data_IF_413390633851
#
_entry.id   IF_413390633851
#
_cell.length_a   1.000
_cell.length_b   1.000
_cell.length_c   1.000
_cell.angle_alpha   90.00
_cell.angle_beta   90.00
_cell.angle_gamma   90.00
#
_symmetry.space_group_name_H-M   'P 1'
#
loop_
_entity.id
_entity.type
_entity.pdbx_description
1 polymer ?
#
# COMPACT_ATOMS: atom_id res chain seq x y z
N UNK A 1 -38.05 6.42 9.73
CA UNK A 1 -37.25 6.82 10.92
C UNK A 1 -36.20 6.41 11.35
N UNK A 2 -36.04 5.12 12.28
CA UNK A 2 -35.06 4.40 12.69
C UNK A 2 -34.04 4.04 11.76
N UNK A 3 -34.47 2.98 10.82
CA UNK A 3 -34.14 2.65 9.46
C UNK A 3 -33.03 3.92 8.98
N UNK A 4 -33.71 5.01 8.57
CA UNK A 4 -32.95 5.89 7.55
C UNK A 4 -31.99 6.31 9.09
N UNK A 5 -31.79 6.84 9.91
CA UNK A 5 -31.04 7.25 10.26
C UNK A 5 -29.74 6.24 10.63
N UNK A 6 -29.81 5.36 10.41
CA UNK A 6 -29.21 4.14 10.92
C UNK A 6 -28.14 3.93 8.98
N UNK A 7 -29.02 4.24 8.23
CA UNK A 7 -28.56 4.10 6.85
C UNK A 7 -27.63 5.41 6.21
N UNK A 8 -28.32 6.36 6.94
CA UNK A 8 -27.37 7.85 7.30
C UNK A 8 -25.94 7.78 8.05
N UNK A 9 -25.69 6.58 8.80
CA UNK A 9 -24.79 6.15 9.46
C UNK A 9 -23.32 5.23 8.91
N UNK A 10 -24.08 5.16 7.35
CA UNK A 10 -23.43 4.12 6.91
C UNK A 10 -22.28 4.56 5.97
N UNK A 11 -21.13 3.66 5.72
CA UNK A 11 -19.94 4.11 5.19
C UNK A 11 -20.12 4.17 3.08
N UNK A 12 -19.80 4.78 2.94
CA UNK A 12 -19.76 5.66 1.10
C UNK A 12 -20.14 4.41 0.22
N UNK A 13 -19.13 3.33 0.65
CA UNK A 13 -18.98 1.99 0.20
C UNK A 13 -20.25 1.30 0.02
N UNK A 14 -20.76 0.90 0.73
CA UNK A 14 -21.60 -0.11 1.07
C UNK A 14 -23.70 1.13 0.93
N UNK A 15 -23.42 2.35 1.62
CA UNK A 15 -24.38 3.10 1.67
C UNK A 15 -25.53 3.41 0.73
N UNK A 16 -25.03 3.29 -1.06
CA UNK A 16 -26.18 3.33 -2.16
C UNK A 16 -26.24 1.49 -1.93
N UNK A 17 -25.99 0.80 -2.00
CA UNK A 17 -26.22 -0.49 -2.20
C UNK A 17 -27.48 -0.70 -1.27
N UNK A 18 -27.02 -0.73 0.13
CA UNK A 18 -28.46 -1.02 1.26
C UNK A 18 -29.52 0.33 1.10
N UNK A 19 -29.35 1.57 0.56
CA UNK A 19 -30.70 2.22 0.33
C UNK A 19 -31.57 2.05 -0.65
N UNK A 20 -30.62 1.15 -1.89
CA UNK A 20 -31.24 0.57 -3.03
C UNK A 20 -32.09 -0.22 -2.73
N UNK A 21 -32.01 -1.28 -1.56
CA UNK A 21 -32.56 -2.99 -0.91
C UNK A 21 -33.70 -2.24 -0.48
N UNK A 22 -33.85 -1.05 0.35
CA UNK A 22 -34.57 -0.52 1.48
C UNK A 22 -35.36 -1.95 2.23
N UNK A 23 -34.35 -1.59 3.08
CA UNK A 23 -34.68 -3.00 4.12
C UNK A 23 -36.56 -1.89 5.22
N UNK A 24 -37.15 -3.40 5.67
CA UNK A 24 -38.20 -2.83 6.03
C UNK A 24 -37.63 -2.51 7.61
N UNK A 25 -37.02 -3.96 7.91
CA UNK A 25 -36.46 -3.42 9.52
C UNK A 25 -34.75 -3.35 9.80
N UNK A 26 -34.52 -2.77 11.29
CA UNK A 26 -33.25 -2.60 11.08
C UNK A 26 -32.31 -4.01 11.37
N UNK A 27 -32.54 -5.14 11.19
CA UNK A 27 -32.38 -6.40 11.54
C UNK A 27 -32.07 -6.93 9.91
N UNK A 28 -32.97 -6.76 9.52
CA UNK A 28 -32.66 -6.65 7.66
C UNK A 28 -31.48 -5.74 7.04
N UNK A 29 -31.69 -4.81 7.60
CA UNK A 29 -30.30 -3.65 7.59
C UNK A 29 -29.19 -4.10 8.09
N UNK A 30 -28.93 -4.70 9.42
CA UNK A 30 -27.54 -5.32 9.95
C UNK A 30 -27.16 -6.60 8.63
N UNK A 31 -28.14 -7.26 8.51
CA UNK A 31 -28.05 -8.47 7.99
C UNK A 31 -27.40 -8.35 6.58
N UNK A 32 -28.03 -7.29 5.89
CA UNK A 32 -27.47 -6.79 4.46
C UNK A 32 -25.81 -6.18 4.56
N UNK A 33 -26.03 -5.17 5.58
CA UNK A 33 -24.86 -4.11 5.26
C UNK A 33 -23.43 -5.40 5.90
N UNK A 34 -23.81 -6.41 6.84
CA UNK A 34 -22.54 -7.31 6.80
C UNK A 34 -22.42 -8.24 5.44
N UNK A 35 -23.20 -8.78 5.31
CA UNK A 35 -23.28 -9.21 3.63
C UNK A 35 -22.69 -8.38 2.74
N UNK A 36 -22.83 -7.43 2.52
CA UNK A 36 -22.17 -6.39 1.92
C UNK A 36 -20.90 -5.90 2.23
N UNK A 37 -20.16 -5.98 3.87
CA UNK A 37 -18.91 -5.93 4.04
C UNK A 37 -18.17 -6.95 3.47
N UNK A 38 -18.50 -8.28 4.20
CA UNK A 38 -17.82 -9.70 3.85
C UNK A 38 -17.77 -10.16 2.41
N UNK A 39 -18.38 -9.39 1.25
CA UNK A 39 -18.68 -9.87 0.12
C UNK A 39 -17.32 -8.67 -0.45
N UNK A 40 -16.77 -7.54 -0.18
CA UNK A 40 -15.99 -6.43 -0.65
C UNK A 40 -14.67 -6.81 0.11
N UNK A 41 -14.95 -7.59 1.05
CA UNK A 41 -13.96 -8.32 1.79
C UNK A 41 -13.25 -9.07 1.23
N UNK A 42 -14.11 -10.21 0.71
CA UNK A 42 -13.68 -11.99 0.21
C UNK A 42 -12.74 -11.22 -1.19
N UNK A 43 -13.24 -10.04 -2.17
CA UNK A 43 -12.51 -9.72 -2.92
C UNK A 43 -11.62 -8.85 -3.61
N UNK A 44 -11.66 -7.93 -1.74
CA UNK A 44 -10.12 -7.50 -2.00
C UNK A 44 -9.15 -8.23 -0.98
N UNK A 45 -9.26 -9.62 -0.60
CA UNK A 45 -8.32 -10.47 -0.26
C UNK A 45 -8.30 -11.57 -1.51
N UNK A 46 -9.12 -11.33 -2.32
CA UNK A 46 -8.54 -12.38 -3.34
C UNK A 46 -7.68 -11.22 -4.00
N UNK A 47 -8.07 -10.28 -4.70
CA UNK A 47 -7.27 -9.32 -5.19
C UNK A 47 -5.89 -9.06 -4.53
N UNK A 48 -5.85 -9.04 -3.58
CA UNK A 48 -4.34 -9.07 -2.51
C UNK A 48 -3.24 -10.20 -2.74
N UNK A 49 -4.13 -11.92 -2.49
CA UNK A 49 -3.35 -13.21 -2.80
C UNK A 49 -2.69 -12.88 -4.27
N UNK A 50 -3.41 -12.67 -5.21
CA UNK A 50 -3.46 -12.53 -6.87
C UNK A 50 -1.69 -11.62 -6.77
N UNK A 51 -2.35 -10.57 -6.07
CA UNK A 51 -1.18 -9.24 -6.59
C UNK A 51 0.05 -9.80 -5.43
N UNK A 52 0.04 -10.97 -4.31
CA UNK A 52 1.12 -11.35 -3.80
C UNK A 52 1.90 -12.36 -4.65
N UNK A 53 0.81 -13.29 -5.61
CA UNK A 53 1.64 -14.40 -6.23
C UNK A 53 2.50 -13.21 -7.21
N UNK A 54 1.91 -12.59 -8.40
CA UNK A 54 2.50 -11.92 -9.34
C UNK A 54 3.33 -11.02 -8.42
N UNK A 55 3.64 -10.70 -7.45
CA UNK A 55 5.30 -9.71 -6.52
C UNK A 55 6.61 -10.86 -6.41
N UNK A 56 5.68 -11.82 -5.55
CA UNK A 56 6.84 -12.86 -5.44
C UNK A 56 6.88 -13.48 -7.00
N UNK A 57 6.75 -14.13 -8.01
CA UNK A 57 7.00 -14.42 -9.21
C UNK A 57 8.11 -13.35 -9.99
N UNK A 58 7.47 -11.87 -9.78
CA UNK A 58 8.72 -10.83 -10.03
C UNK A 58 9.68 -10.83 -9.46
N UNK A 59 9.78 -11.18 -8.06
CA UNK A 59 11.00 -10.94 -7.42
C UNK A 59 11.69 -12.42 -7.25
N UNK A 60 10.95 -13.45 -8.24
CA UNK A 60 12.18 -13.96 -8.14
C UNK A 60 12.57 -13.98 -9.64
N UNK A 61 11.63 -13.95 -10.54
CA UNK A 61 12.85 -13.79 -12.10
C UNK A 61 13.83 -12.46 -11.66
N UNK A 62 13.36 -11.14 -11.56
CA UNK A 62 14.64 -10.47 -10.87
C UNK A 62 15.69 -10.64 -10.25
N UNK A 63 15.19 -11.72 -9.39
CA UNK A 63 16.84 -12.35 -8.57
C UNK A 63 17.78 -12.93 -9.75
N UNK A 64 17.40 -13.77 -10.83
CA UNK A 64 17.56 -14.33 -12.01
C UNK A 64 18.65 -12.92 -12.92
N UNK A 65 17.63 -11.85 -12.79
CA UNK A 65 18.17 -10.96 -14.28
C UNK A 65 18.93 -9.84 -13.27
N UNK A 66 18.42 -9.48 -12.20
CA UNK A 66 19.57 -8.23 -10.87
C UNK A 66 21.03 -8.63 -11.58
N UNK A 67 21.40 -8.31 -12.84
CA UNK A 67 22.69 -8.04 -12.96
C UNK A 67 23.28 -6.99 -11.69
N UNK A 68 23.81 -7.62 -10.60
CA UNK A 68 24.52 -6.61 -9.47
C UNK A 68 24.58 -4.98 -10.50
N UNK A 69 23.61 -4.23 -10.33
CA UNK A 69 24.11 -3.03 -10.72
C UNK A 69 25.90 -2.27 -10.73
N UNK A 70 26.45 -2.51 -11.62
CA UNK A 70 28.18 -1.91 -11.51
C UNK A 70 27.84 -0.87 -10.56
N UNK A 71 28.28 -0.82 -9.56
CA UNK A 71 28.69 0.76 -8.95
C UNK A 71 29.81 0.90 -9.48
N UNK A 72 29.74 1.68 -10.44
CA UNK A 72 31.06 2.43 -11.13
C UNK A 72 30.84 3.61 -10.88
N UNK A 73 31.97 3.62 -9.69
CA UNK A 73 33.06 4.65 -9.42
C UNK A 73 32.38 5.99 -9.09
N UNK A 74 32.35 6.73 -7.95
CA UNK A 74 32.74 7.95 -7.41
C UNK A 74 33.48 8.31 -5.78
N UNK A 75 34.46 7.80 -6.16
CA UNK A 75 34.90 8.03 -4.23
C UNK A 75 35.73 9.48 -4.58
N UNK A 76 35.62 10.51 -5.07
CA UNK A 76 36.47 11.66 -5.50
C UNK A 76 37.50 11.92 -4.70
N UNK A 77 39.10 11.44 -4.75
CA UNK A 77 40.03 11.79 -4.10
C UNK A 77 39.92 13.31 -3.82
N UNK A 78 40.36 13.24 -2.57
CA UNK A 78 41.41 14.31 -1.80
C UNK A 78 41.97 14.01 -0.63
N UNK A 79 42.77 13.48 -1.54
CA UNK A 79 44.75 13.65 -0.67
C UNK A 79 45.45 14.96 -0.77
N UNK A 80 45.59 16.12 0.07
CA UNK A 80 45.81 17.00 0.05
C UNK A 80 47.27 16.82 -0.39
N UNK A 81 47.88 17.43 -1.60
CA UNK A 81 49.26 17.62 -1.55
C UNK A 81 49.80 18.00 -0.35
N UNK A 82 51.11 18.03 -0.43
CA UNK A 82 52.07 18.57 0.96
C UNK A 82 52.52 19.91 0.08
N UNK A 83 51.56 20.60 1.52
CA UNK A 83 52.08 22.16 1.39
C UNK A 83 53.56 22.65 2.66
N UNK A 84 54.40 22.82 1.40
CA UNK A 84 55.49 23.32 2.14
C UNK A 84 55.52 23.75 3.84
N UNK A 85 55.81 23.50 4.61
CA UNK A 85 56.11 23.84 5.98
C UNK A 85 57.44 24.67 5.86
N UNK A 86 56.86 25.96 6.17
CA UNK A 86 57.74 26.92 6.63
C UNK A 86 58.40 27.33 8.06
N UNK A 87 59.18 27.46 8.17
CA UNK A 87 59.72 27.43 10.14
C UNK A 87 59.39 29.56 9.97
N UNK A 88 58.53 30.08 10.75
CA UNK A 88 58.89 31.62 11.00
C UNK A 88 59.77 31.64 12.02
N UNK A 89 61.19 31.68 12.31
CA UNK A 89 61.91 32.80 13.08
C UNK A 89 62.52 33.73 12.11
N UNK A 90 62.89 34.68 13.16
CA UNK A 90 63.38 36.40 13.21
C UNK A 90 62.29 37.33 13.00
#
# INVERSE_FOLDING_TARGET
>A
EKVERYIGGLPDMIHGSVKASKPQSIQEEIEFTTEMMDKKMLTHAERQAEHKRKLDDTSRNNQYQQQPFKRNNVARAYTAGPGDKKPYGG
#
